data_IF_106773441350
#
_entry.id   IF_106773441350
#
_cell.length_a   1.000
_cell.length_b   1.000
_cell.length_c   1.000
_cell.angle_alpha   90.00
_cell.angle_beta   90.00
_cell.angle_gamma   90.00
#
_symmetry.space_group_name_H-M   'P 1'
#
loop_
_entity.id
_entity.type
_entity.pdbx_description
1 polymer ?
#
# COMPACT_ATOMS: atom_id res chain seq x y z
N UNK A 1 15.78 39.07 -6.90
CA UNK A 1 15.99 37.66 -7.42
C UNK A 1 15.25 36.59 -6.70
N UNK A 2 14.03 36.63 -6.33
CA UNK A 2 13.84 35.81 -5.42
C UNK A 2 13.41 33.66 -5.60
N UNK A 3 14.42 33.27 -5.45
CA UNK A 3 14.56 31.77 -5.20
C UNK A 3 13.32 31.30 -4.51
N UNK A 4 12.14 31.29 -5.06
CA UNK A 4 10.97 30.69 -4.44
C UNK A 4 11.05 29.40 -4.34
N UNK A 5 11.45 28.50 -2.87
CA UNK A 5 11.31 27.17 -2.75
C UNK A 5 9.81 26.70 -2.56
N UNK A 6 9.48 26.02 -4.18
CA UNK A 6 7.73 25.13 -4.06
C UNK A 6 7.89 24.43 -2.77
N UNK A 7 7.18 24.80 -1.65
CA UNK A 7 7.01 24.14 -0.77
C UNK A 7 5.29 23.00 -1.06
N UNK A 8 6.03 22.39 -1.62
CA UNK A 8 4.41 21.40 -1.79
C UNK A 8 3.77 20.78 -0.36
N UNK A 9 2.28 21.50 -0.04
CA UNK A 9 1.60 21.59 0.68
C UNK A 9 2.06 20.40 1.20
N UNK A 10 2.22 20.22 2.54
CA UNK A 10 1.85 19.09 3.42
C UNK A 10 0.64 17.96 3.08
N UNK A 11 0.59 17.40 2.58
CA UNK A 11 -1.27 16.66 2.27
C UNK A 11 -1.09 15.78 3.19
N UNK A 12 -2.23 15.64 3.62
CA UNK A 12 -2.37 14.49 4.69
C UNK A 12 -1.81 13.25 4.61
N UNK A 13 -1.08 12.33 4.81
CA UNK A 13 -0.53 11.40 4.92
C UNK A 13 -1.13 9.97 5.09
N UNK A 14 -2.41 10.68 6.38
CA UNK A 14 -3.53 9.57 6.60
C UNK A 14 -4.44 9.74 6.04
N UNK A 15 -4.62 8.56 5.04
CA UNK A 15 -5.90 8.98 4.12
C UNK A 15 -7.57 7.91 5.09
N UNK A 16 -7.39 8.08 6.07
CA UNK A 16 -8.29 6.75 7.41
C UNK A 16 -7.77 5.10 6.76
N UNK A 17 -8.96 4.37 7.07
CA UNK A 17 -9.01 3.06 7.18
C UNK A 17 -8.94 2.40 5.65
N UNK A 18 -7.88 1.81 5.57
CA UNK A 18 -7.14 1.33 3.83
C UNK A 18 -8.52 0.68 3.44
N UNK A 19 -8.73 0.06 2.28
CA UNK A 19 -9.87 -0.93 1.78
C UNK A 19 -8.64 -2.29 2.29
N UNK A 20 -7.29 -1.98 2.08
CA UNK A 20 -6.50 -3.02 2.09
C UNK A 20 -6.37 -3.62 3.04
N UNK A 21 -7.10 -3.01 4.26
CA UNK A 21 -6.81 -3.79 5.93
C UNK A 21 -7.85 -4.69 5.70
N UNK A 22 -9.07 -4.24 5.18
CA UNK A 22 -10.20 -4.96 5.02
C UNK A 22 -10.26 -6.67 4.60
N UNK A 23 -9.63 -6.26 2.87
CA UNK A 23 -9.62 -7.31 1.90
C UNK A 23 -8.23 -8.16 2.91
N UNK A 24 -7.19 -8.05 3.67
CA UNK A 24 -6.24 -8.53 3.90
C UNK A 24 -6.69 -9.24 5.21
N UNK A 25 -7.78 -9.01 5.61
CA UNK A 25 -8.34 -9.50 6.96
C UNK A 25 -9.68 -10.45 6.63
N UNK A 26 -9.94 -9.94 5.30
CA UNK A 26 -11.18 -11.38 4.67
C UNK A 26 -10.67 -12.38 4.08
N UNK A 27 -9.50 -12.09 3.39
CA UNK A 27 -8.51 -13.08 3.20
C UNK A 27 -7.79 -13.81 3.87
N UNK A 28 -8.11 -13.33 5.26
CA UNK A 28 -7.07 -13.99 6.13
C UNK A 28 -5.14 -13.57 6.06
N UNK A 29 -4.90 -13.09 5.11
CA UNK A 29 -3.29 -12.93 4.82
C UNK A 29 -2.84 -12.12 5.81
N UNK A 30 -1.52 -12.81 6.29
CA UNK A 30 -0.69 -11.83 7.36
C UNK A 30 0.21 -11.31 6.55
N UNK A 31 1.02 -10.29 7.27
CA UNK A 31 1.79 -9.69 6.48
C UNK A 31 3.02 -10.27 5.91
N UNK A 32 3.28 -11.53 6.85
CA UNK A 32 4.34 -12.60 6.20
C UNK A 32 3.98 -13.05 5.09
N UNK A 33 2.72 -13.68 4.75
CA UNK A 33 2.40 -14.00 3.42
C UNK A 33 2.67 -13.41 2.49
N UNK A 34 2.14 -12.58 2.77
CA UNK A 34 1.70 -10.96 1.39
C UNK A 34 3.55 -10.75 1.36
N UNK A 35 4.18 -10.81 2.06
CA UNK A 35 5.79 -10.54 1.80
C UNK A 35 6.29 -12.16 1.15
N UNK A 36 6.06 -12.80 1.57
CA UNK A 36 6.56 -14.57 0.80
C UNK A 36 6.03 -14.76 -0.41
N UNK A 37 4.73 -14.08 -0.96
CA UNK A 37 4.18 -13.83 -2.28
C UNK A 37 4.33 -13.47 -3.24
N UNK A 38 4.85 -12.00 -2.46
CA UNK A 38 5.49 -10.92 -3.43
C UNK A 38 7.10 -11.25 -3.97
N UNK A 39 7.32 -11.30 -4.86
CA UNK A 39 8.38 -11.40 -5.74
C UNK A 39 9.67 -10.38 -5.74
N UNK A 40 9.09 -9.23 -5.55
CA UNK A 40 9.74 -7.96 -4.93
C UNK A 40 10.01 -7.63 -3.66
N UNK A 41 11.04 -7.49 -3.02
CA UNK A 41 11.39 -6.88 -1.56
C UNK A 41 10.39 -6.37 -0.92
N UNK A 42 9.66 -6.38 -0.07
CA UNK A 42 8.76 -5.92 0.76
C UNK A 42 9.03 -5.93 2.05
N UNK A 43 8.54 -4.85 2.71
CA UNK A 43 8.95 -5.43 4.35
C UNK A 43 8.10 -5.28 5.13
N UNK A 44 7.86 -5.77 6.22
CA UNK A 44 6.46 -5.77 7.35
C UNK A 44 5.87 -4.80 7.73
N UNK A 45 6.70 -3.85 7.66
CA UNK A 45 6.69 -2.54 8.30
C UNK A 45 5.63 -1.63 6.52
N UNK A 46 6.08 -2.01 5.92
CA UNK A 46 5.51 -1.61 4.78
C UNK A 46 3.45 -2.20 4.19
N UNK A 47 3.70 -3.01 4.20
CA UNK A 47 2.74 -3.65 4.59
C UNK A 47 1.69 -3.09 6.11
N UNK A 48 2.25 -2.93 7.01
CA UNK A 48 1.66 -2.42 8.41
C UNK A 48 1.13 -1.33 7.92
N UNK A 49 1.69 -0.28 7.31
CA UNK A 49 1.85 1.07 7.18
C UNK A 49 0.50 1.12 6.01
N UNK A 50 0.44 -0.22 5.18
CA UNK A 50 -0.56 -0.11 4.44
C UNK A 50 -1.68 0.07 4.61
N UNK A 51 -2.03 -1.40 5.84
CA UNK A 51 -3.03 -1.74 7.09
C UNK A 51 -3.37 -0.46 7.97
N UNK A 52 -2.53 0.41 8.08
CA UNK A 52 -2.80 1.76 9.14
C UNK A 52 -3.16 2.49 7.97
N UNK A 53 -3.25 2.84 6.99
CA UNK A 53 -3.55 3.93 5.65
C UNK A 53 -2.78 5.28 5.68
N UNK A 54 -1.42 4.39 5.85
CA UNK A 54 -0.21 5.78 6.02
C UNK A 54 0.26 5.64 4.09
N UNK A 55 0.22 7.08 3.69
CA UNK A 55 1.03 7.01 2.57
C UNK A 55 1.82 6.26 1.96
N UNK A 56 1.48 5.74 1.05
CA UNK A 56 2.54 4.76 0.19
C UNK A 56 2.89 4.91 -0.89
N UNK A 57 4.02 5.69 -1.94
CA UNK A 57 4.86 5.43 -2.80
C UNK A 57 4.33 4.30 -3.75
N UNK A 58 3.89 4.89 -4.81
CA UNK A 58 3.05 4.13 -5.88
C UNK A 58 4.23 2.93 -6.25
N UNK A 59 5.16 2.72 -6.00
CA UNK A 59 6.59 1.82 -6.21
C UNK A 59 5.78 0.17 -4.99
N UNK A 60 5.79 1.10 -3.89
CA UNK A 60 5.16 0.02 -2.79
C UNK A 60 3.71 -0.11 -2.91
N UNK A 61 3.00 0.42 -3.19
CA UNK A 61 1.65 0.34 -4.01
C UNK A 61 1.33 -1.00 -5.09
N UNK A 62 2.14 -0.71 -6.09
CA UNK A 62 2.46 -1.23 -6.80
C UNK A 62 2.99 -2.89 -6.60
N UNK A 63 3.65 -3.04 -6.14
CA UNK A 63 4.75 -4.33 -5.01
C UNK A 63 3.50 -5.35 -4.41
N UNK A 64 2.54 -4.22 -3.10
CA UNK A 64 1.74 -4.61 -2.50
C UNK A 64 0.65 -5.11 -3.41
N UNK A 65 0.03 -4.69 -4.49
CA UNK A 65 -1.05 -5.43 -5.32
C UNK A 65 -0.44 -6.56 -6.54
N UNK A 66 0.90 -6.57 -6.88
CA UNK A 66 1.19 -7.72 -7.39
C UNK A 66 1.12 -9.00 -6.65
N UNK A 67 1.93 -9.00 -4.86
CA UNK A 67 1.53 -9.68 -4.24
C UNK A 67 0.26 -10.33 -3.89
N UNK A 68 -0.69 -9.53 -3.61
CA UNK A 68 -1.93 -10.15 -3.37
C UNK A 68 -2.62 -10.24 -4.36
N UNK A 69 -2.52 -10.06 -5.97
CA UNK A 69 -3.23 -10.01 -6.70
C UNK A 69 -2.02 -12.38 -7.37
N UNK A 70 -1.32 -11.79 -6.69
CA UNK A 70 -0.40 -13.65 -6.50
C UNK A 70 -1.26 -14.27 -5.42
N UNK A 71 -1.56 -14.10 -4.38
CA UNK A 71 -2.23 -15.38 -3.58
C UNK A 71 -3.60 -15.16 -3.88
N UNK A 72 -4.37 -14.15 -3.95
CA UNK A 72 -5.76 -14.17 -4.47
C UNK A 72 -6.29 -14.71 -5.33
N UNK A 73 -5.25 -15.19 -6.19
CA UNK A 73 -5.59 -15.45 -7.97
C UNK A 73 -6.11 -14.32 -8.93
N UNK A 74 -6.50 -13.05 -8.31
CA UNK A 74 -7.55 -12.29 -8.28
C UNK A 74 -6.51 -10.78 -9.01
N UNK A 75 -7.76 -10.43 -9.67
CA UNK A 75 -7.13 -8.91 -10.81
C UNK A 75 -6.94 -7.43 -9.99
N UNK A 76 -6.94 -7.70 -8.44
CA UNK A 76 -6.59 -6.30 -7.78
C UNK A 76 -6.08 -4.96 -8.03
N UNK A 77 -6.67 -3.77 -8.49
CA UNK A 77 -5.93 -2.51 -8.53
C UNK A 77 -5.87 -2.07 -7.28
N UNK A 78 -4.14 -1.02 -7.01
CA UNK A 78 -4.11 -0.47 -6.82
C UNK A 78 -4.92 0.87 -6.06
N UNK A 79 -6.11 1.22 -6.87
CA UNK A 79 -7.29 1.84 -6.69
C UNK A 79 -8.47 1.31 -5.47
N UNK A 80 -8.30 0.07 -5.76
CA UNK A 80 -9.32 -1.47 -4.62
C UNK A 80 -8.43 -0.89 -3.30
N UNK A 81 -7.37 -1.22 -3.29
CA UNK A 81 -6.42 -1.62 -2.36
C UNK A 81 -6.16 0.30 -1.28
N UNK A 82 -6.29 1.00 -2.26
CA UNK A 82 -5.78 2.60 -1.70
C UNK A 82 -6.78 3.60 -2.02
N UNK A 83 -7.22 4.18 -1.63
CA UNK A 83 -8.17 5.46 -1.93
C UNK A 83 -7.76 6.72 -1.94
N UNK A 84 -6.15 6.47 -2.51
CA UNK A 84 -5.80 7.91 -2.95
C UNK A 84 -4.82 7.45 -4.05
#
# INVERSE_FOLDING_TARGET
MPDTPSAQPARPREFGPQPIDRILTELGLGNHDLVAASSEQITHKMVSKARRGRWLSMKVRCKIMRALNKLSAADYKVKELFNY
#
